data_IF_491633841825
#
_entry.id   IF_491633841825
#
_cell.length_a   1.000
_cell.length_b   1.000
_cell.length_c   1.000
_cell.angle_alpha   90.00
_cell.angle_beta   90.00
_cell.angle_gamma   90.00
#
_symmetry.space_group_name_H-M   'P 1'
#
loop_
_entity.id
_entity.type
_entity.pdbx_description
1 polymer ?
#
# COMPACT_ATOMS: atom_id res chain seq x y z
N UNK A 1 -47.27 23.82 1.12
CA UNK A 1 -46.74 22.86 1.42
C UNK A 1 -46.87 22.71 2.85
N UNK A 2 -46.74 21.19 3.57
CA UNK A 2 -47.47 21.05 4.56
C UNK A 2 -46.14 20.63 5.14
N UNK A 3 -45.80 20.49 6.38
CA UNK A 3 -44.53 19.83 7.37
C UNK A 3 -44.48 18.55 7.09
N UNK A 4 -45.56 17.64 6.52
CA UNK A 4 -45.39 16.03 6.56
C UNK A 4 -45.03 16.29 5.18
N UNK A 5 -44.95 16.87 4.65
CA UNK A 5 -44.52 16.72 3.16
C UNK A 5 -42.62 16.94 2.93
N UNK A 6 -41.83 17.11 3.51
CA UNK A 6 -40.73 17.21 3.95
C UNK A 6 -39.91 15.61 4.43
N UNK A 7 -39.65 15.45 3.35
CA UNK A 7 -38.68 14.28 3.86
C UNK A 7 -38.72 13.92 4.76
N UNK A 8 -37.88 12.43 5.44
CA UNK A 8 -37.68 12.74 6.87
C UNK A 8 -36.46 12.75 7.24
N UNK A 9 -35.49 12.52 6.27
CA UNK A 9 -34.04 12.83 6.57
C UNK A 9 -33.81 14.54 6.78
N UNK A 10 -34.49 15.42 6.04
CA UNK A 10 -34.54 17.24 6.14
C UNK A 10 -35.05 17.24 7.53
N UNK A 11 -36.08 16.62 7.97
CA UNK A 11 -37.23 16.97 8.87
C UNK A 11 -36.52 17.37 10.31
N UNK A 12 -35.58 16.37 10.34
CA UNK A 12 -34.69 16.24 11.85
C UNK A 12 -34.01 18.24 11.82
N UNK A 13 -33.93 18.28 10.87
CA UNK A 13 -33.33 19.83 10.70
C UNK A 13 -34.16 21.02 10.65
N UNK A 14 -35.36 20.53 10.39
CA UNK A 14 -36.11 21.92 10.14
C UNK A 14 -37.40 21.48 11.29
N UNK A 15 -37.14 22.87 12.33
CA UNK A 15 -38.31 23.33 13.34
C UNK A 15 -39.34 23.35 12.95
N UNK A 16 -40.44 22.40 13.52
CA UNK A 16 -42.15 22.57 12.66
C UNK A 16 -42.51 23.80 13.15
N UNK A 17 -41.65 24.71 14.30
CA UNK A 17 -42.95 25.61 14.93
C UNK A 17 -42.14 27.19 13.91
N UNK A 18 -41.32 26.89 13.64
CA UNK A 18 -40.50 28.18 12.45
C UNK A 18 -40.62 27.64 11.34
N UNK A 19 -41.34 26.55 10.64
CA UNK A 19 -41.48 25.88 9.50
C UNK A 19 -43.54 26.74 9.13
N UNK A 20 -44.03 26.40 10.43
CA UNK A 20 -45.50 26.76 10.50
C UNK A 20 -46.05 28.53 10.18
N UNK A 21 -44.76 29.28 11.11
CA UNK A 21 -45.00 30.44 10.81
C UNK A 21 -44.81 31.34 9.39
N UNK A 22 -44.20 30.80 8.09
CA UNK A 22 -43.68 30.65 7.19
C UNK A 22 -45.22 31.02 6.26
N UNK A 23 -45.22 31.80 5.56
CA UNK A 23 -45.67 32.01 4.38
C UNK A 23 -45.49 30.79 3.80
N UNK A 24 -46.38 30.73 2.40
CA UNK A 24 -45.74 29.49 0.65
C UNK A 24 -44.75 29.26 0.40
N UNK A 25 -44.32 30.89 0.23
CA UNK A 25 -42.79 31.30 -0.39
C UNK A 25 -41.78 31.71 0.97
N UNK A 26 -42.23 31.82 1.78
CA UNK A 26 -40.86 31.59 2.82
C UNK A 26 -40.97 30.01 3.11
N UNK A 27 -41.46 29.23 3.64
CA UNK A 27 -41.23 27.69 3.54
C UNK A 27 -40.34 26.90 2.19
N UNK A 28 -40.39 27.50 1.38
CA UNK A 28 -40.05 27.00 0.18
C UNK A 28 -38.22 27.22 0.23
N UNK A 29 -37.69 28.67 0.44
CA UNK A 29 -36.87 29.57 0.84
C UNK A 29 -36.16 28.59 1.95
N UNK A 30 -36.76 28.39 3.10
CA UNK A 30 -36.63 27.84 4.26
C UNK A 30 -36.22 26.31 4.01
N UNK A 31 -37.04 26.05 3.52
CA UNK A 31 -36.18 24.07 3.36
C UNK A 31 -34.98 24.03 1.88
N UNK A 32 -34.98 24.79 0.96
CA UNK A 32 -33.75 24.87 0.21
C UNK A 32 -32.67 25.11 0.96
N UNK A 33 -32.93 26.21 1.79
CA UNK A 33 -31.29 26.41 2.39
C UNK A 33 -31.11 25.34 3.56
N UNK A 34 -31.88 24.45 4.28
CA UNK A 34 -31.81 23.64 4.78
C UNK A 34 -31.07 21.96 4.21
N UNK A 35 -31.77 22.11 2.93
CA UNK A 35 -31.86 21.26 1.89
C UNK A 35 -29.71 21.49 1.62
N UNK A 36 -29.66 22.95 1.26
CA UNK A 36 -28.06 22.86 1.04
C UNK A 36 -27.17 22.98 1.78
N UNK A 37 -27.49 23.53 3.09
CA UNK A 37 -26.91 23.16 4.10
C UNK A 37 -26.76 21.54 4.67
N UNK A 38 -27.01 20.87 4.86
CA UNK A 38 -26.88 19.56 5.40
C UNK A 38 -26.05 18.74 4.14
N UNK A 39 -26.74 18.93 2.54
CA UNK A 39 -25.49 18.44 1.78
C UNK A 39 -23.95 18.77 1.84
N UNK A 40 -23.71 20.07 2.15
CA UNK A 40 -22.53 20.85 2.47
C UNK A 40 -21.97 20.20 3.40
N UNK A 41 -23.05 20.07 4.79
CA UNK A 41 -21.87 19.10 6.13
C UNK A 41 -21.58 17.77 5.97
N UNK A 42 -22.36 17.08 4.96
CA UNK A 42 -22.47 15.56 4.67
C UNK A 42 -21.12 15.15 3.70
N UNK A 43 -21.12 16.22 2.79
CA UNK A 43 -19.63 16.36 1.74
C UNK A 43 -18.21 16.83 2.42
N UNK A 44 -18.18 17.74 4.01
CA UNK A 44 -17.51 17.83 4.62
C UNK A 44 -17.42 16.60 5.85
N UNK A 45 -18.26 15.91 5.93
CA UNK A 45 -18.00 14.83 6.78
C UNK A 45 -17.66 13.74 5.95
N UNK A 46 -18.18 13.23 4.95
CA UNK A 46 -17.69 12.56 4.24
C UNK A 46 -16.27 12.43 3.43
N UNK A 47 -15.48 13.89 3.27
CA UNK A 47 -14.34 14.11 3.08
C UNK A 47 -13.19 14.10 4.29
N UNK A 48 -13.81 14.71 5.84
CA UNK A 48 -12.86 14.40 6.80
C UNK A 48 -13.11 13.00 7.18
N UNK A 49 -14.10 11.55 7.22
CA UNK A 49 -13.73 10.65 7.30
C UNK A 49 -12.88 10.10 6.41
N UNK A 50 -13.51 10.24 5.45
CA UNK A 50 -12.02 9.53 4.08
C UNK A 50 -10.35 9.91 4.09
N UNK A 51 -10.56 11.34 4.62
CA UNK A 51 -8.70 11.75 5.51
C UNK A 51 -8.66 10.96 6.73
N UNK A 52 -9.56 11.13 7.68
CA UNK A 52 -8.88 10.56 8.72
C UNK A 52 -8.74 8.65 8.87
N UNK A 53 -9.64 8.06 7.68
CA UNK A 53 -9.44 6.80 7.09
C UNK A 53 -8.02 6.77 6.59
N UNK A 54 -7.34 7.46 5.58
CA UNK A 54 -6.31 7.92 4.89
C UNK A 54 -5.47 7.57 5.60
N UNK A 55 -5.63 8.94 7.11
CA UNK A 55 -4.35 8.99 7.96
C UNK A 55 -4.00 7.91 8.81
N UNK A 56 -4.93 7.00 9.13
CA UNK A 56 -5.02 5.95 9.98
C UNK A 56 -4.16 4.85 9.20
N UNK A 57 -4.40 4.85 7.97
CA UNK A 57 -4.24 3.61 7.02
C UNK A 57 -2.51 4.23 6.48
N UNK A 58 -2.05 5.54 6.25
CA UNK A 58 -0.86 5.62 6.15
C UNK A 58 -0.02 5.70 7.56
N UNK A 59 -0.51 5.53 8.71
CA UNK A 59 -0.44 5.48 9.84
C UNK A 59 0.10 4.06 10.28
N UNK A 60 -0.59 3.02 9.81
CA UNK A 60 -0.41 1.82 9.89
C UNK A 60 0.94 1.26 9.22
N UNK A 61 0.52 1.79 8.05
CA UNK A 61 1.66 1.26 6.74
C UNK A 61 3.06 2.05 6.86
N UNK A 62 3.04 3.07 8.08
CA UNK A 62 4.66 3.02 8.71
C UNK A 62 4.73 2.19 10.09
N UNK A 63 3.77 1.34 10.59
CA UNK A 63 4.16 0.39 12.21
C UNK A 63 4.35 -1.06 11.06
N UNK A 64 4.08 -1.23 9.83
CA UNK A 64 4.41 -2.80 9.23
C UNK A 64 5.08 -2.49 8.45
N UNK A 65 6.48 -3.19 8.71
CA UNK A 65 7.70 -3.29 7.17
C UNK A 65 6.89 -4.01 6.66
N UNK A 66 6.79 -3.20 5.44
CA UNK A 66 6.86 -3.79 3.89
C UNK A 66 7.81 -4.67 3.46
N UNK A 67 7.39 -5.88 3.03
CA UNK A 67 8.05 -6.67 2.81
C UNK A 67 8.00 -8.10 1.64
N UNK A 68 8.37 -7.97 0.51
CA UNK A 68 8.01 -9.37 -0.04
C UNK A 68 9.04 -10.68 -0.02
N UNK A 69 8.33 -11.51 -0.13
CA UNK A 69 8.82 -12.80 -0.21
C UNK A 69 9.42 -13.21 -1.60
N UNK A 70 10.44 -13.62 -1.84
CA UNK A 70 11.26 -13.88 -3.35
C UNK A 70 12.06 -15.33 -3.00
N UNK A 71 12.31 -15.62 -4.34
CA UNK A 71 12.88 -17.31 -4.59
C UNK A 71 14.37 -16.41 -5.13
N UNK A 72 15.22 -17.59 -4.73
CA UNK A 72 16.87 -17.35 -5.58
C UNK A 72 16.76 -18.11 -6.04
N UNK A 73 17.20 -18.60 -7.30
CA UNK A 73 17.43 -19.65 -8.40
C UNK A 73 18.66 -19.97 -8.90
N UNK A 74 19.05 -21.07 -9.75
CA UNK A 74 20.32 -21.32 -10.44
C UNK A 74 21.05 -21.48 -9.48
N UNK A 75 21.04 -21.98 -7.93
CA UNK A 75 21.66 -22.40 -7.08
C UNK A 75 23.05 -23.71 -7.63
N UNK A 76 22.41 -24.55 -7.73
CA UNK A 76 22.99 -25.91 -8.24
C UNK A 76 24.03 -25.41 -9.71
N UNK A 77 23.99 -24.70 -10.42
CA UNK A 77 24.90 -24.27 -11.65
C UNK A 77 26.14 -23.33 -10.87
N UNK A 78 25.79 -22.69 -10.17
CA UNK A 78 27.09 -22.07 -9.15
C UNK A 78 27.53 -22.56 -8.01
N UNK A 79 28.06 -23.46 -7.70
CA UNK A 79 29.03 -24.36 -7.11
C UNK A 79 28.09 -24.44 -6.28
N UNK A 80 26.42 -25.04 -5.39
CA UNK A 80 25.74 -25.50 -4.39
C UNK A 80 26.15 -24.77 -3.55
N UNK A 81 26.11 -23.42 -3.88
CA UNK A 81 25.92 -22.34 -2.21
C UNK A 81 24.81 -23.18 -1.29
N UNK A 82 25.39 -23.31 -0.47
CA UNK A 82 24.08 -23.81 0.91
C UNK A 82 23.73 -22.59 1.83
N UNK A 83 22.64 -21.84 1.54
CA UNK A 83 22.07 -20.45 2.58
C UNK A 83 21.93 -21.26 3.11
N UNK A 84 21.91 -20.19 4.68
CA UNK A 84 21.64 -20.22 6.17
C UNK A 84 21.19 -19.29 6.54
N UNK A 85 20.77 -18.96 8.23
CA UNK A 85 19.97 -17.39 8.35
C UNK A 85 21.38 -16.70 8.82
N UNK A 86 22.48 -16.96 8.34
CA UNK A 86 23.83 -16.37 8.99
C UNK A 86 24.65 -15.61 8.24
N UNK A 87 23.85 -16.46 6.95
CA UNK A 87 24.62 -16.22 4.97
C UNK A 87 24.24 -14.61 5.09
N UNK A 88 24.78 -14.04 4.93
CA UNK A 88 24.77 -12.61 4.32
C UNK A 88 25.02 -12.49 3.20
N UNK A 89 23.83 -11.42 2.83
CA UNK A 89 23.15 -11.74 1.42
C UNK A 89 22.91 -10.14 0.90
N UNK A 90 23.17 -9.73 -0.62
CA UNK A 90 23.14 -8.64 -0.89
C UNK A 90 22.24 -8.86 -2.58
N UNK A 91 21.31 -8.13 -2.96
CA UNK A 91 20.73 -8.23 -3.86
C UNK A 91 21.41 -6.86 -4.69
N UNK A 92 21.90 -7.30 -6.38
CA UNK A 92 22.51 -6.32 -7.11
C UNK A 92 21.46 -6.02 -8.96
N UNK A 93 21.08 -5.43 -9.45
CA UNK A 93 20.85 -5.37 -10.85
C UNK A 93 22.40 -5.76 -11.64
N UNK A 94 22.09 -6.60 -12.48
CA UNK A 94 22.56 -7.17 -13.96
C UNK A 94 22.70 -6.07 -14.69
N UNK A 95 23.41 -5.07 -14.64
CA UNK A 95 23.44 -3.82 -15.73
C UNK A 95 23.96 -4.46 -17.16
N UNK A 96 24.51 -5.47 -17.40
CA UNK A 96 24.75 -5.93 -18.44
C UNK A 96 23.90 -6.79 -19.08
N UNK A 97 22.97 -7.17 -18.59
CA UNK A 97 21.79 -7.81 -19.68
C UNK A 97 21.14 -6.98 -20.37
N UNK A 98 20.90 -6.96 -21.84
CA UNK A 98 20.32 -6.80 -22.44
C UNK A 98 19.27 -5.68 -22.02
N UNK A 99 18.77 -4.73 -22.85
CA UNK A 99 18.04 -3.81 -22.62
C UNK A 99 16.53 -4.07 -22.36
N UNK A 100 15.94 -4.53 -21.29
CA UNK A 100 14.96 -4.50 -21.13
C UNK A 100 14.68 -6.12 -19.73
N UNK A 101 15.82 -6.50 -19.29
CA UNK A 101 16.15 -7.41 -18.64
C UNK A 101 15.71 -7.18 -17.21
N UNK A 102 15.32 -7.98 -16.46
CA UNK A 102 14.75 -7.85 -14.94
C UNK A 102 15.92 -8.48 -14.23
N UNK A 103 17.35 -8.75 -14.24
CA UNK A 103 18.08 -10.15 -14.30
C UNK A 103 18.32 -9.08 -12.65
N UNK A 104 18.21 -9.84 -11.51
CA UNK A 104 19.31 -9.58 -10.05
C UNK A 104 19.77 -10.68 -10.01
N UNK A 105 21.31 -10.18 -9.54
CA UNK A 105 22.46 -11.07 -9.03
C UNK A 105 21.61 -11.42 -7.59
N UNK A 106 22.25 -12.46 -7.25
CA UNK A 106 22.55 -12.88 -5.18
C UNK A 106 24.06 -13.20 -5.20
N UNK A 107 24.30 -12.25 -4.17
CA UNK A 107 25.81 -11.72 -4.11
C UNK A 107 26.01 -12.50 -2.38
N UNK A 108 26.79 -13.47 -1.88
CA UNK A 108 26.54 -13.69 -0.70
C UNK A 108 28.35 -13.08 -0.32
N UNK A 109 28.58 -12.73 1.08
CA UNK A 109 29.77 -12.59 1.58
C UNK A 109 30.59 -13.84 1.86
N UNK A 110 32.01 -13.63 1.22
CA UNK A 110 32.69 -14.75 1.77
C UNK A 110 34.48 -14.40 1.73
N UNK A 111 35.15 -14.17 3.01
CA UNK A 111 36.27 -13.65 3.06
C UNK A 111 36.21 -12.25 2.84
N UNK A 112 35.13 -11.21 3.31
CA UNK A 112 35.33 -9.60 2.73
C UNK A 112 35.08 -9.46 1.52
N UNK A 113 34.47 -10.10 0.62
CA UNK A 113 34.38 -10.25 -0.81
C UNK A 113 33.19 -10.96 -1.24
N UNK A 114 32.34 -10.22 -1.62
CA UNK A 114 30.98 -10.46 -2.44
C UNK A 114 30.96 -10.92 -3.63
N UNK A 115 30.49 -12.19 -3.47
CA UNK A 115 30.28 -13.55 -4.61
C UNK A 115 29.14 -13.35 -5.31
N UNK A 116 28.83 -13.64 -6.46
CA UNK A 116 27.45 -14.30 -7.58
C UNK A 116 27.42 -15.70 -6.70
N UNK A 117 26.36 -16.21 -6.45
CA UNK A 117 25.85 -17.56 -6.44
C UNK A 117 24.60 -17.25 -6.65
N UNK A 118 23.63 -16.80 -7.27
CA UNK A 118 22.30 -17.24 -7.74
C UNK A 118 21.77 -15.92 -8.36
N UNK A 119 20.24 -16.39 -8.54
CA UNK A 119 19.63 -15.15 -9.30
C UNK A 119 18.65 -15.29 -8.83
N UNK A 120 17.93 -14.19 -8.58
CA UNK A 120 15.73 -14.03 -7.96
C UNK A 120 15.40 -14.29 -9.18
N UNK A 121 14.29 -15.10 -9.11
CA UNK A 121 13.09 -15.57 -9.77
C UNK A 121 12.34 -14.65 -10.47
N UNK A 122 12.33 -15.09 -12.58
CA UNK A 122 12.30 -13.72 -12.91
C UNK A 122 11.19 -12.73 -12.87
N UNK A 123 10.07 -13.69 -12.19
CA UNK A 123 8.62 -12.79 -11.87
C UNK A 123 8.89 -12.31 -10.48
N UNK A 124 9.83 -12.70 -9.14
CA UNK A 124 9.88 -12.12 -8.30
C UNK A 124 10.53 -10.93 -8.65
N UNK A 125 11.38 -10.42 -9.56
CA UNK A 125 12.91 -10.04 -9.99
C UNK A 125 11.75 -8.98 -10.81
N UNK A 126 11.37 -9.07 -11.88
CA UNK A 126 9.97 -8.00 -12.19
C UNK A 126 9.48 -7.36 -11.28
N UNK A 127 8.93 -7.94 -10.01
CA UNK A 127 7.99 -7.36 -8.94
C UNK A 127 9.00 -6.15 -8.09
N UNK A 128 10.46 -6.77 -7.93
CA UNK A 128 11.10 -5.76 -7.45
C UNK A 128 11.71 -5.19 -7.89
N UNK A 129 11.63 -4.51 -8.89
CA UNK A 129 11.98 -3.52 -9.75
C UNK A 129 11.11 -2.70 -10.09
N UNK A 130 9.87 -3.33 -10.22
CA UNK A 130 8.57 -2.17 -10.38
C UNK A 130 8.64 -1.47 -8.54
N UNK A 131 9.11 -1.67 -7.78
CA UNK A 131 8.98 -1.12 -6.47
C UNK A 131 10.76 0.02 -5.96
N UNK A 132 11.04 -0.19 -7.09
CA UNK A 132 12.71 0.59 -7.25
C UNK A 132 13.44 0.52 -6.47
N UNK A 133 13.28 -0.23 -4.94
CA UNK A 133 14.34 -0.07 -3.91
C UNK A 133 14.50 -1.45 -3.10
N UNK A 134 15.19 -2.37 -3.62
CA UNK A 134 15.62 -3.31 -3.22
C UNK A 134 16.99 -3.68 -3.02
N UNK A 135 18.04 -2.57 -3.17
CA UNK A 135 19.52 -3.03 -3.35
C UNK A 135 19.68 -2.08 -1.88
N UNK A 136 20.81 -2.69 -1.03
CA UNK A 136 20.82 -2.37 0.08
C UNK A 136 19.98 -2.73 1.41
N UNK A 137 18.78 -3.16 1.09
CA UNK A 137 17.41 -3.77 2.06
C UNK A 137 17.91 -4.67 2.87
N UNK A 138 17.74 -5.03 3.89
CA UNK A 138 17.55 -5.73 4.74
C UNK A 138 17.23 -7.57 3.90
N UNK A 139 17.61 -8.37 4.01
CA UNK A 139 17.38 -9.76 3.51
C UNK A 139 17.25 -10.48 4.79
N UNK A 140 16.26 -11.25 4.88
CA UNK A 140 15.81 -12.55 6.28
C UNK A 140 15.67 -13.40 5.41
N UNK A 141 16.10 -14.93 5.45
CA UNK A 141 16.27 -16.14 5.64
C UNK A 141 14.95 -16.77 6.03
N UNK A 142 14.17 -17.23 4.82
CA UNK A 142 12.99 -18.08 5.10
C UNK A 142 13.18 -19.65 5.51
N UNK A 143 13.97 -20.21 4.39
CA UNK A 143 14.25 -21.45 3.99
C UNK A 143 15.02 -21.95 2.78
N UNK A 144 15.33 -22.86 2.50
CA UNK A 144 16.48 -23.33 1.44
C UNK A 144 15.94 -24.73 1.07
N UNK A 145 15.48 -25.10 -0.19
CA UNK A 145 14.90 -25.84 -0.56
C UNK A 145 15.76 -26.74 -2.08
N UNK A 146 15.57 -27.61 -2.58
CA UNK A 146 16.65 -28.49 -3.07
C UNK A 146 17.39 -27.60 -4.43
N UNK A 147 16.44 -26.63 -5.36
CA UNK A 147 17.17 -25.98 -6.04
C UNK A 147 17.30 -24.72 -5.71
N UNK A 148 16.41 -23.85 -4.68
CA UNK A 148 16.16 -22.48 -4.34
C UNK A 148 16.20 -22.02 -2.93
N UNK A 149 16.45 -21.18 -2.68
CA UNK A 149 16.33 -20.32 -1.20
C UNK A 149 15.16 -19.05 -0.96
N UNK A 150 14.48 -19.22 -0.08
CA UNK A 150 13.39 -17.91 -0.40
C UNK A 150 13.57 -17.30 1.13
N UNK A 151 13.71 -16.22 0.89
CA UNK A 151 14.15 -14.74 1.44
C UNK A 151 12.89 -13.59 1.37
N UNK A 152 12.87 -12.69 2.77
CA UNK A 152 12.51 -11.61 2.74
C UNK A 152 12.75 -10.56 2.69
N UNK A 153 12.67 -9.34 1.52
CA UNK A 153 13.80 -8.37 0.91
C UNK A 153 12.49 -7.08 2.07
N UNK A 154 13.16 -6.54 2.64
CA UNK A 154 12.10 -5.50 3.44
C UNK A 154 12.54 -4.02 2.38
N UNK A 155 11.27 -3.47 2.00
CA UNK A 155 10.80 -2.86 1.34
C UNK A 155 10.06 -1.31 1.96
N UNK A 156 10.18 -1.61 3.03
CA UNK A 156 9.91 -0.32 3.65
C UNK A 156 10.16 1.04 4.04
N UNK A 157 9.79 2.08 3.91
CA UNK A 157 10.76 3.56 4.37
C UNK A 157 11.91 3.05 4.86
#
# INVERSE_FOLDING_TARGET
>A
MEYSDIPNEYRKYVKESTYEKLDDGGKEIYIKAVKHATRKFMKQTDELVNSHKMKACMDLLRIVPLYMEVSFVGIENRRRHTFNPDTKVKLERDDDSSEGSNVIKVLVEKGNKWKHVAYVEGDDAMQLRKYGKYEGKRLKFIGQYQTSARYRVFIGV
#
